data_IF_828814513884
#
_entry.id   IF_828814513884
#
_cell.length_a   1.000
_cell.length_b   1.000
_cell.length_c   1.000
_cell.angle_alpha   90.00
_cell.angle_beta   90.00
_cell.angle_gamma   90.00
#
_symmetry.space_group_name_H-M   'P 1'
#
loop_
_entity.id
_entity.type
_entity.pdbx_description
1 polymer ?
#
# COMPACT_ATOMS: atom_id res chain seq x y z
N UNK A 1 15.19 9.18 4.91
CA UNK A 1 16.35 9.07 4.31
C UNK A 1 16.37 7.83 3.69
N UNK A 2 15.74 6.18 4.49
CA UNK A 2 15.67 5.02 4.16
C UNK A 2 14.70 5.12 3.21
N UNK A 3 13.30 5.14 2.76
CA UNK A 3 12.11 4.87 2.20
C UNK A 3 12.79 5.45 0.50
N UNK A 4 13.53 6.59 0.90
CA UNK A 4 14.16 7.45 -0.65
C UNK A 4 15.21 6.01 -1.28
N UNK A 5 15.86 5.85 -0.54
CA UNK A 5 17.03 4.92 -0.55
C UNK A 5 16.45 4.27 -1.67
N UNK A 6 15.27 3.41 -1.23
CA UNK A 6 14.73 2.04 -1.48
C UNK A 6 14.37 2.55 -2.83
N UNK A 7 13.93 4.00 -2.98
CA UNK A 7 12.94 3.91 -3.94
C UNK A 7 13.92 4.58 -5.32
N UNK A 8 14.91 4.87 -4.84
CA UNK A 8 16.34 5.65 -5.83
C UNK A 8 16.96 3.98 -6.76
N UNK A 9 16.78 3.12 -5.66
CA UNK A 9 17.60 2.01 -6.43
C UNK A 9 16.55 1.10 -7.22
N UNK A 10 15.36 1.83 -7.28
CA UNK A 10 14.31 0.54 -8.20
C UNK A 10 13.48 0.36 -7.30
N UNK A 11 13.01 0.01 -5.80
CA UNK A 11 12.12 -0.47 -5.21
C UNK A 11 10.90 -0.21 -4.84
N UNK A 12 9.89 -0.57 -5.05
CA UNK A 12 8.59 -0.12 -4.55
C UNK A 12 8.78 -0.90 -2.83
N UNK A 13 8.47 0.77 -2.44
CA UNK A 13 8.32 0.64 -0.87
C UNK A 13 7.21 0.93 -0.20
N UNK A 14 6.93 -0.37 0.47
CA UNK A 14 5.60 -0.11 1.41
C UNK A 14 5.98 0.46 2.62
N UNK A 15 5.39 1.72 3.64
CA UNK A 15 5.43 1.89 4.92
C UNK A 15 4.59 1.57 5.87
N UNK A 16 5.27 0.88 6.73
CA UNK A 16 3.52 0.55 8.08
C UNK A 16 3.78 2.07 8.90
N UNK A 17 2.24 2.56 9.32
CA UNK A 17 2.98 3.79 10.15
C UNK A 17 1.21 3.60 11.00
N UNK A 18 1.36 4.42 12.02
CA UNK A 18 0.51 4.30 13.10
C UNK A 18 -0.46 5.62 13.44
N UNK A 19 0.00 6.85 12.37
CA UNK A 19 -1.17 8.06 12.12
C UNK A 19 -0.16 9.24 11.76
N UNK A 20 -0.52 10.51 12.20
CA UNK A 20 -0.09 11.39 12.00
C UNK A 20 1.13 11.84 12.03
N UNK A 21 1.93 11.38 12.84
CA UNK A 21 3.05 11.21 13.59
C UNK A 21 4.15 10.67 12.75
N UNK A 22 3.44 9.93 11.81
CA UNK A 22 3.98 9.27 10.83
C UNK A 22 4.27 9.87 9.46
N UNK A 23 3.50 10.99 9.14
CA UNK A 23 3.02 11.65 7.93
C UNK A 23 4.09 11.59 6.78
N UNK A 24 5.71 11.89 7.03
CA UNK A 24 6.60 11.65 6.43
C UNK A 24 6.65 10.40 5.82
N UNK A 25 7.25 9.37 6.71
CA UNK A 25 6.88 8.23 5.74
C UNK A 25 5.94 7.48 4.97
N UNK A 26 4.56 7.88 5.35
CA UNK A 26 3.85 7.28 4.65
C UNK A 26 3.21 8.16 3.13
N UNK A 27 3.43 9.40 3.46
CA UNK A 27 3.83 10.32 1.96
C UNK A 27 5.11 10.25 0.86
N UNK A 28 5.84 9.72 1.55
CA UNK A 28 7.25 9.38 1.12
C UNK A 28 7.21 7.65 0.06
N UNK A 29 6.61 6.91 1.06
CA UNK A 29 6.10 5.53 0.42
C UNK A 29 5.50 5.78 -1.15
N UNK A 30 5.34 4.64 -1.46
CA UNK A 30 4.62 3.92 -2.74
C UNK A 30 3.15 3.50 -2.38
N UNK A 31 3.23 2.95 -0.82
CA UNK A 31 1.94 2.37 -0.20
C UNK A 31 2.21 2.61 0.87
N UNK A 32 1.37 2.99 2.18
CA UNK A 32 1.16 2.97 3.38
C UNK A 32 0.00 2.40 3.63
N UNK A 33 0.37 1.59 4.64
CA UNK A 33 -0.64 0.64 5.86
C UNK A 33 -0.30 1.36 6.85
N UNK A 34 -1.67 2.37 7.27
CA UNK A 34 -1.92 2.38 8.51
C UNK A 34 -2.30 2.08 9.80
N UNK A 35 -1.73 1.92 10.75
CA UNK A 35 -2.42 0.60 12.03
C UNK A 35 -3.17 1.65 12.93
N UNK A 36 -4.43 2.11 12.90
CA UNK A 36 -5.44 2.43 13.87
C UNK A 36 -6.65 1.93 14.09
N UNK A 37 -7.19 1.48 15.06
CA UNK A 37 -8.10 1.53 15.19
C UNK A 37 -9.32 2.44 15.25
N UNK A 38 -8.92 3.99 15.63
CA UNK A 38 -9.44 5.24 15.75
C UNK A 38 -9.19 6.29 14.86
N UNK A 39 -8.74 5.87 14.01
CA UNK A 39 -8.36 6.61 12.82
C UNK A 39 -8.81 8.01 13.03
N UNK A 40 -7.81 9.59 13.30
CA UNK A 40 -8.68 10.70 12.61
C UNK A 40 -8.81 10.78 11.03
N UNK A 41 -10.00 11.93 11.10
CA UNK A 41 -11.04 11.88 9.43
C UNK A 41 -9.27 12.06 8.05
N UNK A 42 -8.75 13.06 8.77
CA UNK A 42 -7.34 13.08 8.13
C UNK A 42 -6.48 11.61 8.04
N UNK A 43 -6.05 10.98 8.26
CA UNK A 43 -5.80 9.48 8.43
C UNK A 43 -6.21 8.60 7.12
N UNK A 44 -7.78 8.66 7.48
CA UNK A 44 -8.55 7.70 6.54
C UNK A 44 -8.50 8.36 5.33
N UNK A 45 -8.27 10.00 5.23
CA UNK A 45 -7.74 10.59 3.51
C UNK A 45 -6.47 9.50 3.91
N UNK A 46 -5.57 10.09 3.78
CA UNK A 46 -4.21 9.88 3.65
C UNK A 46 -4.05 8.44 3.28
N UNK A 47 -4.47 7.84 4.04
CA UNK A 47 -4.27 5.95 3.87
C UNK A 47 -4.60 4.84 2.91
N UNK A 48 -3.29 4.80 2.52
CA UNK A 48 -3.66 3.22 1.31
C UNK A 48 -4.51 2.45 1.61
N UNK A 49 -3.78 1.88 2.65
CA UNK A 49 -4.93 0.81 3.44
C UNK A 49 -4.44 1.00 4.97
N UNK A 50 -5.75 1.25 5.38
CA UNK A 50 -6.26 1.04 6.79
C UNK A 50 -6.25 0.18 7.70
N UNK A 51 -5.27 -0.45 8.54
CA UNK A 51 -5.53 -2.03 9.45
C UNK A 51 -6.42 -1.72 10.23
N UNK A 52 -7.67 -2.43 10.50
CA UNK A 52 -8.62 -1.93 11.81
C UNK A 52 -8.38 -2.61 12.50
N UNK A 53 -7.87 -3.84 12.70
CA UNK A 53 -7.97 -4.68 13.61
C UNK A 53 -6.52 -4.90 14.19
N UNK A 54 -5.18 -4.19 14.36
CA UNK A 54 -4.00 -4.33 13.81
C UNK A 54 -3.02 -5.82 13.66
N UNK A 55 -3.69 -6.31 13.26
CA UNK A 55 -3.20 -7.60 11.88
C UNK A 55 -2.41 -7.04 11.09
N UNK A 56 -1.17 -7.46 11.06
CA UNK A 56 -0.31 -7.94 10.03
C UNK A 56 -0.50 -9.02 9.40
N UNK A 57 -1.49 -9.64 9.31
CA UNK A 57 -1.50 -10.77 8.03
C UNK A 57 -2.54 -10.07 7.14
N UNK A 58 -2.80 -8.51 7.46
CA UNK A 58 -3.42 -7.85 6.45
C UNK A 58 -2.44 -7.66 5.25
N UNK A 59 -1.14 -7.39 5.45
CA UNK A 59 -0.02 -6.97 4.51
C UNK A 59 -0.14 -8.37 3.38
N UNK A 60 0.39 -9.63 4.08
CA UNK A 60 0.21 -10.60 3.00
C UNK A 60 -0.67 -10.74 2.24
N UNK A 61 -2.09 -10.94 2.71
CA UNK A 61 -3.18 -11.25 1.83
C UNK A 61 -3.31 -9.60 1.18
N UNK A 62 -2.98 -8.72 1.43
CA UNK A 62 -3.35 -7.60 0.40
C UNK A 62 -2.22 -7.54 -1.37
N UNK A 63 -0.99 -8.42 -0.64
CA UNK A 63 -0.12 -8.41 -1.15
C UNK A 63 -0.59 -9.35 -2.37
N UNK A 64 -1.50 -10.65 -1.88
CA UNK A 64 -1.91 -11.85 -2.39
C UNK A 64 -2.53 -11.38 -3.45
N UNK A 65 -3.48 -10.25 -3.20
CA UNK A 65 -4.85 -10.04 -3.66
C UNK A 65 -4.36 -9.43 -4.60
N UNK A 66 -3.08 -8.28 -4.73
CA UNK A 66 -2.71 -7.50 -5.48
C UNK A 66 -1.92 -7.84 -6.45
N UNK A 67 -1.24 -9.37 -6.42
CA UNK A 67 -0.62 -9.85 -7.35
C UNK A 67 -1.79 -10.61 -8.63
N UNK A 68 -2.60 -10.92 -7.69
CA UNK A 68 -3.58 -11.78 -8.49
C UNK A 68 -4.97 -11.45 -9.72
N UNK A 69 -4.74 -9.79 -9.16
CA UNK A 69 -5.25 -8.87 -9.91
C UNK A 69 -4.89 -8.67 -11.21
N UNK A 70 -3.16 -7.92 -10.36
CA UNK A 70 -2.34 -7.61 -11.86
C UNK A 70 -2.22 -8.52 -12.81
N UNK A 71 -2.14 -9.87 -12.42
CA UNK A 71 -2.66 -11.00 -13.68
C UNK A 71 -3.50 -10.96 -14.23
N UNK A 72 -4.60 -11.00 -13.60
CA UNK A 72 -5.97 -10.75 -14.59
C UNK A 72 -6.44 -9.31 -15.53
N UNK A 73 -5.78 -8.46 -14.84
CA UNK A 73 -5.90 -7.20 -15.76
C UNK A 73 -5.18 -7.71 -17.06
N UNK A 74 -3.59 -8.07 -17.19
CA UNK A 74 -3.12 -9.01 -18.08
C UNK A 74 -3.37 -9.21 -18.78
N UNK A 75 -4.39 -10.05 -18.28
CA UNK A 75 -4.79 -11.61 -19.27
C UNK A 75 -5.95 -10.87 -19.64
N UNK A 76 -6.60 -9.99 -19.18
CA UNK A 76 -8.40 -9.49 -19.85
C UNK A 76 -7.21 -8.43 -20.78
N UNK A 77 -6.51 -7.72 -20.69
CA UNK A 77 -6.05 -6.89 -22.01
C UNK A 77 -5.45 -7.64 -23.24
N UNK A 78 -4.71 -8.64 -22.53
CA UNK A 78 -4.15 -9.48 -23.92
C UNK A 78 -6.14 -10.56 -24.64
N UNK A 79 -6.80 -10.53 -24.06
CA UNK A 79 -7.69 -10.89 -24.66
C UNK A 79 -9.03 -9.75 -25.01
N UNK A 80 -8.71 -8.37 -24.60
CA UNK A 80 -8.95 -7.10 -24.93
C UNK A 80 -8.58 -6.82 -26.80
N UNK A 81 -7.53 -6.83 -26.47
CA UNK A 81 -6.45 -6.72 -28.10
C UNK A 81 -6.07 -7.61 -28.60
N UNK A 82 -6.24 -8.85 -28.42
CA UNK A 82 -6.11 -9.73 -29.54
C UNK A 82 -7.24 -9.83 -30.32
N UNK A 83 -8.85 -9.42 -29.82
CA UNK A 83 -10.04 -9.61 -30.39
C UNK A 83 -10.11 -8.36 -31.27
#
# INVERSE_FOLDING_TARGET
>A
EIIRYHKDTGNIVAAVTQGLEDALPQMESDISFVQSNEPSAAVRYTADVLMRNHSFEVIPECIRCARTIYHNIRHMLQYILML
#
